data_IF_237625721999
#
_entry.id   IF_237625721999
#
_cell.length_a   1.000
_cell.length_b   1.000
_cell.length_c   1.000
_cell.angle_alpha   90.00
_cell.angle_beta   90.00
_cell.angle_gamma   90.00
#
_symmetry.space_group_name_H-M   'P 1'
#
loop_
_entity.id
_entity.type
_entity.pdbx_description
1 polymer ?
#
# COMPACT_ATOMS: atom_id res chain seq x y z
N UNK A 1 -7.25 -19.20 32.66
CA UNK A 1 -6.54 -18.10 33.92
C UNK A 1 -8.10 -17.10 34.08
N UNK A 2 -8.29 -16.83 35.41
CA UNK A 2 -9.13 -15.81 35.55
C UNK A 2 -8.46 -14.63 35.18
N UNK A 3 -9.68 -13.72 34.93
CA UNK A 3 -8.83 -11.92 34.51
C UNK A 3 -9.38 -11.01 36.09
N UNK A 4 -8.41 -10.28 36.24
CA UNK A 4 -9.26 -9.25 37.27
C UNK A 4 -9.74 -7.99 36.64
N UNK A 5 -10.87 -7.78 37.61
CA UNK A 5 -12.14 -6.54 37.20
C UNK A 5 -11.08 -5.02 36.64
N UNK A 6 -9.82 -5.15 36.97
CA UNK A 6 -8.97 -3.81 36.90
C UNK A 6 -8.27 -4.34 35.76
N UNK A 7 -7.54 -5.48 34.89
CA UNK A 7 -7.20 -5.98 34.33
C UNK A 7 -8.17 -5.52 32.97
N UNK A 8 -9.63 -6.00 33.03
CA UNK A 8 -10.70 -6.10 31.84
C UNK A 8 -10.93 -4.77 31.95
N UNK A 9 -11.07 -3.57 32.77
CA UNK A 9 -11.27 -2.11 32.95
C UNK A 9 -9.85 -1.49 31.83
N UNK A 10 -8.84 -1.94 32.29
CA UNK A 10 -7.59 -1.24 31.83
C UNK A 10 -7.34 -1.54 30.01
N UNK A 11 -7.84 -2.86 29.56
CA UNK A 11 -8.50 -3.34 28.47
C UNK A 11 -9.12 -2.78 27.60
N UNK A 12 -10.04 -2.42 28.00
CA UNK A 12 -11.01 -1.54 27.60
C UNK A 12 -11.00 -0.47 27.93
N UNK A 13 -10.37 0.33 27.90
CA UNK A 13 -9.96 1.91 28.35
C UNK A 13 -8.95 2.09 26.88
N UNK A 14 -7.93 0.84 26.63
CA UNK A 14 -6.76 1.07 26.18
C UNK A 14 -7.38 0.66 24.18
N UNK A 15 -8.22 0.05 24.62
CA UNK A 15 -9.23 -0.48 22.88
C UNK A 15 -9.62 0.47 22.81
N UNK A 16 -10.66 1.74 23.91
CA UNK A 16 -11.37 2.55 23.06
C UNK A 16 -10.66 3.57 22.34
N UNK A 17 -9.63 3.68 23.21
CA UNK A 17 -8.90 4.58 22.62
C UNK A 17 -8.08 4.73 21.08
N UNK A 18 -7.68 3.53 21.28
CA UNK A 18 -7.25 2.59 20.06
C UNK A 18 -8.46 2.92 18.85
N UNK A 19 -9.70 2.81 19.36
CA UNK A 19 -10.68 2.86 17.93
C UNK A 19 -10.90 3.99 17.64
N UNK A 20 -10.52 5.14 18.53
CA UNK A 20 -11.04 6.77 18.46
C UNK A 20 -9.34 7.08 17.51
N UNK A 21 -8.45 6.74 18.17
CA UNK A 21 -7.17 7.37 17.57
C UNK A 21 -6.40 6.96 16.59
N UNK A 22 -6.80 5.11 16.23
CA UNK A 22 -6.35 4.13 15.72
C UNK A 22 -4.65 3.96 16.05
N UNK A 23 -3.87 4.91 17.00
CA UNK A 23 -2.56 4.78 17.21
C UNK A 23 -2.58 4.99 18.95
N UNK A 24 -1.90 4.48 19.71
CA UNK A 24 -1.58 4.81 20.84
C UNK A 24 -0.18 4.99 21.19
N UNK A 25 0.73 6.22 21.43
CA UNK A 25 1.94 6.31 21.53
C UNK A 25 2.24 6.36 22.63
N UNK A 26 3.66 6.34 23.34
CA UNK A 26 4.44 6.33 24.94
C UNK A 26 3.94 7.80 25.45
N UNK A 27 4.26 8.94 24.47
CA UNK A 27 4.59 10.26 24.59
C UNK A 27 2.96 10.75 24.98
N UNK A 28 2.18 10.37 24.33
CA UNK A 28 1.14 10.54 23.98
C UNK A 28 0.01 10.02 25.53
N UNK A 29 0.25 9.13 25.76
CA UNK A 29 -0.62 8.43 26.76
C UNK A 29 0.40 7.02 27.46
N UNK A 30 1.21 7.69 28.06
CA UNK A 30 2.57 6.63 28.81
C UNK A 30 1.91 5.70 29.73
N UNK A 31 0.59 6.30 30.35
CA UNK A 31 -0.45 5.09 31.33
C UNK A 31 -0.83 4.26 30.44
N UNK A 32 -1.39 4.68 29.51
CA UNK A 32 -2.18 3.22 28.51
C UNK A 32 -1.24 2.38 27.84
N UNK A 33 -0.32 3.22 27.22
CA UNK A 33 0.99 2.69 26.89
C UNK A 33 1.66 1.27 27.61
N UNK A 34 2.53 1.75 28.84
CA UNK A 34 2.57 1.13 29.54
C UNK A 34 1.52 0.06 30.29
N UNK A 35 0.55 0.15 30.02
CA UNK A 35 -0.31 -1.02 30.70
C UNK A 35 -0.81 -2.03 29.67
N UNK A 36 -0.22 -1.58 28.44
CA UNK A 36 -0.81 -2.84 27.24
C UNK A 36 0.78 -3.43 27.20
N UNK A 37 2.24 -3.23 27.16
CA UNK A 37 3.06 -3.17 26.92
C UNK A 37 3.75 -4.02 27.81
N UNK A 38 3.66 -3.54 29.41
CA UNK A 38 4.47 -3.99 30.46
C UNK A 38 3.16 -5.32 31.17
N UNK A 39 2.13 -4.91 31.01
CA UNK A 39 1.26 -6.26 31.03
C UNK A 39 0.67 -7.25 30.23
N UNK A 40 1.31 -8.54 30.61
CA UNK A 40 0.91 -9.97 29.67
C UNK A 40 -0.96 -9.93 29.39
N UNK A 41 -1.42 -10.15 30.28
CA UNK A 41 -2.95 -10.22 30.19
C UNK A 41 -3.71 -9.01 29.64
N UNK A 42 -3.44 -7.80 30.33
CA UNK A 42 -4.17 -6.49 29.28
C UNK A 42 -3.76 -6.52 27.83
N UNK A 43 -2.58 -6.79 27.67
CA UNK A 43 -2.46 -6.87 26.02
C UNK A 43 -3.35 -8.02 25.15
N UNK A 44 -3.11 -9.29 25.91
CA UNK A 44 -4.03 -10.40 25.49
C UNK A 44 -5.52 -10.17 25.52
N UNK A 45 -6.29 -9.36 26.43
CA UNK A 45 -7.48 -8.38 26.36
C UNK A 45 -7.89 -8.04 25.84
N UNK A 46 -6.84 -6.94 24.83
CA UNK A 46 -6.85 -5.60 23.85
C UNK A 46 -7.02 -6.65 22.04
N UNK A 47 -6.22 -7.24 22.29
CA UNK A 47 -5.74 -8.59 21.26
C UNK A 47 -7.12 -9.30 20.91
N UNK A 48 -7.88 -9.73 21.75
CA UNK A 48 -9.09 -10.34 21.59
C UNK A 48 -10.32 -9.12 21.51
N UNK A 49 -9.88 -8.29 21.83
CA UNK A 49 -11.17 -7.11 21.45
C UNK A 49 -10.66 -6.99 19.82
N UNK A 50 -9.68 -6.69 19.84
CA UNK A 50 -9.42 -6.47 18.27
C UNK A 50 -9.32 -7.43 16.97
N UNK A 51 -9.71 -8.71 17.63
CA UNK A 51 -9.93 -9.76 16.95
C UNK A 51 -11.19 -10.01 16.86
N UNK A 52 -11.84 -9.66 17.76
CA UNK A 52 -13.40 -9.59 18.02
C UNK A 52 -13.77 -8.27 17.14
N UNK A 53 -12.96 -7.25 16.54
CA UNK A 53 -13.50 -6.40 15.88
C UNK A 53 -12.89 -6.27 14.42
N UNK A 54 -12.55 -7.57 13.97
CA UNK A 54 -11.53 -7.55 13.16
C UNK A 54 -10.56 -6.87 12.50
N UNK A 55 -9.83 -6.52 13.63
CA UNK A 55 -8.61 -5.73 13.85
C UNK A 55 -7.19 -6.51 14.11
N UNK A 56 -6.32 -6.00 13.84
CA UNK A 56 -4.75 -6.42 14.77
C UNK A 56 -4.51 -5.83 15.61
N UNK A 57 -3.85 -5.86 16.25
CA UNK A 57 -3.24 -4.98 17.57
C UNK A 57 -1.43 -5.17 17.43
N UNK A 58 -0.72 -4.19 17.01
CA UNK A 58 0.27 -4.27 16.74
C UNK A 58 1.40 -3.60 17.58
N UNK A 59 2.51 -3.69 17.91
CA UNK A 59 3.46 -2.85 18.74
C UNK A 59 4.66 -2.40 18.00
N UNK A 60 4.87 -1.39 17.59
CA UNK A 60 5.73 -1.25 16.50
C UNK A 60 6.81 -0.29 17.17
N UNK A 61 7.77 -0.48 17.98
CA UNK A 61 8.83 0.60 19.09
C UNK A 61 8.02 1.36 20.50
N UNK A 62 7.72 2.50 20.24
CA UNK A 62 7.32 3.25 21.34
C UNK A 62 5.57 3.46 21.17
N UNK A 63 4.83 2.69 19.91
CA UNK A 63 3.75 3.22 19.33
C UNK A 63 3.19 2.02 19.03
N UNK A 64 1.75 1.73 19.57
CA UNK A 64 0.50 0.54 19.50
C UNK A 64 0.07 1.08 18.32
N UNK A 65 -0.58 0.11 17.07
CA UNK A 65 -1.43 0.88 16.28
C UNK A 65 -2.70 0.02 16.19
N UNK A 66 -4.24 0.15 15.71
CA UNK A 66 -5.17 -0.30 15.36
C UNK A 66 -5.39 -0.86 13.86
N UNK A 67 -4.86 -1.76 13.33
CA UNK A 67 -5.33 -1.90 12.02
C UNK A 67 -6.05 -3.17 11.45
N UNK A 68 -7.30 -2.08 11.00
CA UNK A 68 -8.09 -3.02 10.45
C UNK A 68 -8.02 -4.04 9.13
N UNK A 69 -8.21 -5.20 9.36
CA UNK A 69 -8.38 -6.08 8.38
C UNK A 69 -8.80 -6.09 6.65
N UNK A 70 -8.60 -6.59 6.01
CA UNK A 70 -8.78 -6.08 4.46
C UNK A 70 -10.56 -6.01 4.54
N UNK A 71 -11.19 -7.21 5.02
CA UNK A 71 -12.75 -7.32 5.07
C UNK A 71 -13.26 -6.36 5.70
N UNK A 72 -12.60 -5.67 6.82
CA UNK A 72 -13.27 -5.11 7.91
C UNK A 72 -13.54 -3.59 7.32
N UNK A 73 -14.93 -2.97 6.87
CA UNK A 73 -15.57 -1.90 6.19
C UNK A 73 -15.77 -1.11 6.92
N UNK A 74 -16.18 -1.32 8.35
CA UNK A 74 -16.65 -0.87 9.48
C UNK A 74 -15.31 0.16 10.25
N UNK A 75 -14.49 -0.31 10.14
CA UNK A 75 -12.93 0.53 10.91
C UNK A 75 -12.24 0.88 9.91
N UNK A 76 -12.15 -0.09 8.55
CA UNK A 76 -11.57 0.43 7.47
C UNK A 76 -11.88 1.32 5.96
N UNK A 77 -11.77 1.01 5.32
CA UNK A 77 -12.19 1.39 3.87
C UNK A 77 -13.03 -0.27 3.00
N UNK A 78 -14.21 0.18 2.37
CA UNK A 78 -14.57 -0.83 1.66
C UNK A 78 -13.80 -0.35 -0.11
N UNK A 79 -13.70 -1.33 -1.42
CA UNK A 79 -13.30 -0.96 -2.73
C UNK A 79 -14.37 0.16 -2.72
N UNK A 80 -15.47 0.43 -2.91
CA UNK A 80 -16.64 1.58 -2.92
C UNK A 80 -16.36 3.21 -2.24
N UNK A 81 -15.46 2.93 -1.30
CA UNK A 81 -15.27 4.28 -0.64
C UNK A 81 -13.99 4.81 -0.88
N UNK A 82 -12.89 3.79 -1.71
CA UNK A 82 -11.98 4.15 -1.87
C UNK A 82 -11.89 4.66 -3.23
N UNK A 83 -12.66 4.06 -4.14
CA UNK A 83 -13.19 4.70 -5.57
C UNK A 83 -13.16 5.81 -5.40
N UNK A 84 -14.62 6.31 -4.20
CA UNK A 84 -15.16 7.71 -4.07
C UNK A 84 -14.36 8.62 -4.05
N UNK A 85 -13.41 8.52 -2.78
CA UNK A 85 -11.92 9.02 -2.09
C UNK A 85 -11.12 9.73 -3.32
N UNK A 86 -10.49 8.24 -4.33
CA UNK A 86 -9.24 8.56 -4.77
C UNK A 86 -9.92 9.00 -6.27
N UNK A 87 -10.75 8.04 -6.88
CA UNK A 87 -10.82 8.33 -8.00
C UNK A 87 -11.52 9.41 -8.45
N UNK A 88 -11.53 9.63 -10.14
CA UNK A 88 -13.17 10.80 -10.40
C UNK A 88 -14.45 10.38 -9.90
N UNK A 89 -15.65 11.32 -10.23
CA UNK A 89 -17.19 10.33 -10.42
C UNK A 89 -16.96 9.93 -10.96
N UNK A 90 -17.95 8.76 -10.84
CA UNK A 90 -18.15 7.69 -11.30
C UNK A 90 -16.46 6.98 -11.95
N UNK A 91 -15.77 7.02 -11.39
CA UNK A 91 -14.41 6.13 -11.22
C UNK A 91 -14.97 4.19 -11.77
N UNK A 92 -14.24 3.83 -12.18
CA UNK A 92 -14.50 2.35 -12.86
C UNK A 92 -13.88 1.45 -11.73
N UNK A 93 -13.78 0.32 -11.97
CA UNK A 93 -12.30 -0.46 -11.33
C UNK A 93 -11.21 -0.39 -12.09
N UNK A 94 -10.58 -0.02 -13.50
CA UNK A 94 -9.77 0.20 -13.94
C UNK A 94 -9.21 1.94 -13.29
N UNK A 95 -9.81 2.28 -13.00
CA UNK A 95 -9.24 3.47 -12.02
C UNK A 95 -9.10 3.32 -10.86
N UNK A 96 -9.57 2.27 -10.14
CA UNK A 96 -9.36 1.78 -8.16
C UNK A 96 -8.08 1.33 -8.74
N UNK A 97 -7.82 0.08 -9.32
CA UNK A 97 -6.64 -0.37 -9.50
C UNK A 97 -5.43 0.45 -10.40
N UNK A 98 -5.65 1.28 -11.17
CA UNK A 98 -4.64 2.51 -10.87
C UNK A 98 -4.22 3.00 -9.90
N UNK A 99 -5.34 3.53 -9.17
CA UNK A 99 -5.09 4.19 -8.05
C UNK A 99 -3.87 3.07 -6.83
N UNK A 100 -4.35 1.96 -6.67
CA UNK A 100 -4.02 1.37 -6.01
C UNK A 100 -2.12 0.69 -6.70
N UNK A 101 -2.17 0.87 -8.16
CA UNK A 101 -0.72 0.55 -8.56
C UNK A 101 0.06 1.92 -8.55
N UNK A 102 -0.13 3.53 -8.65
CA UNK A 102 0.25 4.24 -8.33
C UNK A 102 0.83 4.29 -6.09
N UNK A 103 0.03 4.30 -5.43
CA UNK A 103 0.39 3.73 -4.18
C UNK A 103 1.17 2.84 -3.44
N UNK A 104 1.26 1.43 -5.00
CA UNK A 104 2.43 0.76 -5.14
C UNK A 104 3.86 0.67 -5.11
N UNK A 105 3.83 1.54 -6.54
CA UNK A 105 4.24 2.35 -6.94
C UNK A 105 5.49 3.54 -6.13
N UNK A 106 4.97 4.08 -5.39
CA UNK A 106 5.00 5.55 -4.67
C UNK A 106 5.67 4.39 -3.28
N UNK A 107 5.39 3.29 -3.15
CA UNK A 107 6.04 2.42 -1.46
C UNK A 107 7.68 2.13 -2.05
N UNK A 108 8.00 1.15 -3.33
CA UNK A 108 8.59 0.58 -4.02
C UNK A 108 9.47 1.82 -4.32
N UNK A 109 9.43 3.12 -4.14
CA UNK A 109 10.71 4.25 -4.62
C UNK A 109 10.85 4.57 -3.59
N UNK A 110 9.89 4.39 -2.30
CA UNK A 110 10.90 4.78 -0.97
C UNK A 110 11.47 3.71 -0.18
N UNK A 111 11.08 2.31 -0.72
CA UNK A 111 11.56 1.09 -0.15
C UNK A 111 12.20 0.11 -0.92
N UNK A 112 13.51 -0.85 -0.49
CA UNK A 112 13.84 -1.89 -1.52
C UNK A 112 14.08 -2.76 -0.86
N UNK A 113 13.52 -2.78 0.30
CA UNK A 113 13.80 -4.08 1.25
C UNK A 113 15.16 -4.71 1.50
N UNK A 114 15.87 -3.80 1.50
CA UNK A 114 17.60 -4.16 1.27
C UNK A 114 18.44 -3.47 2.61
N UNK A 115 18.52 -4.43 3.42
CA UNK A 115 19.58 -3.59 5.18
C UNK A 115 18.74 -3.41 6.00
N UNK A 116 18.97 -2.73 7.46
CA UNK A 116 18.99 -3.09 8.77
C UNK A 116 16.88 -2.16 8.84
N UNK A 117 17.17 -1.37 7.65
CA UNK A 117 16.10 -0.09 7.68
C UNK A 117 15.58 -0.40 5.74
N UNK A 118 14.20 -0.53 5.60
CA UNK A 118 13.86 -0.64 4.60
C UNK A 118 13.48 0.17 3.68
N UNK A 119 14.00 1.89 4.13
CA UNK A 119 14.06 3.15 3.26
C UNK A 119 15.27 3.23 3.03
N UNK A 120 15.13 3.67 1.58
CA UNK A 120 16.13 4.08 0.31
C UNK A 120 16.12 5.36 0.23
N UNK A 121 15.10 6.37 0.69
CA UNK A 121 15.24 8.09 0.62
C UNK A 121 14.70 8.49 1.27
N UNK A 122 14.75 10.00 1.47
CA UNK A 122 14.02 10.68 2.33
C UNK A 122 12.65 11.40 1.73
N UNK A 123 13.07 11.93 0.39
CA UNK A 123 12.10 12.26 -0.40
C UNK A 123 11.94 12.08 -2.01
N UNK A 124 11.00 12.61 -2.57
CA UNK A 124 10.28 12.12 -3.68
C UNK A 124 9.79 13.35 -4.35
N UNK A 125 10.36 14.12 -5.44
CA UNK A 125 9.25 15.31 -6.17
C UNK A 125 7.85 14.41 -6.86
N UNK A 126 6.70 14.59 -6.79
CA UNK A 126 5.44 14.93 -7.69
C UNK A 126 5.96 13.85 -9.02
N UNK A 127 6.37 15.01 -10.11
CA UNK A 127 7.27 14.74 -11.41
C UNK A 127 7.60 13.42 -11.61
N UNK A 128 8.99 13.75 -10.42
CA UNK A 128 9.54 12.34 -10.37
C UNK A 128 8.95 10.79 -10.18
N UNK A 129 7.55 10.69 -9.83
CA UNK A 129 7.08 9.88 -9.41
C UNK A 129 6.24 9.34 -10.93
N UNK A 130 5.50 10.71 -11.37
CA UNK A 130 5.01 10.73 -12.16
C UNK A 130 5.84 9.62 -13.81
N UNK A 131 7.11 10.22 -13.54
CA UNK A 131 7.75 9.13 -14.65
C UNK A 131 7.97 8.01 -14.26
N UNK A 132 8.38 7.70 -12.87
CA UNK A 132 8.05 6.39 -12.50
C UNK A 132 7.10 5.35 -12.86
N UNK A 133 5.48 6.27 -12.83
CA UNK A 133 4.74 5.59 -12.99
C UNK A 133 3.95 5.01 -14.96
N UNK A 134 4.80 6.14 -15.20
CA UNK A 134 4.48 5.91 -16.64
C UNK A 134 5.55 4.71 -17.49
N UNK A 135 6.56 5.22 -16.80
CA UNK A 135 7.43 3.81 -16.95
C UNK A 135 6.85 2.49 -17.31
N UNK A 136 6.71 2.39 -15.51
CA UNK A 136 6.50 0.70 -14.69
C UNK A 136 5.06 0.23 -15.54
N UNK A 137 4.20 1.40 -16.32
CA UNK A 137 2.93 1.40 -16.73
C UNK A 137 3.36 0.69 -18.07
N UNK A 138 4.17 0.98 -18.75
CA UNK A 138 4.88 0.85 -20.51
C UNK A 138 5.17 -0.44 -20.60
N UNK A 139 6.45 -0.74 -19.15
CA UNK A 139 6.90 -2.24 -19.14
C UNK A 139 5.85 -2.81 -19.35
N UNK A 140 5.19 -2.59 -18.20
CA UNK A 140 4.05 -3.42 -17.61
C UNK A 140 3.08 -4.06 -18.93
N UNK A 141 2.82 -3.49 -19.66
CA UNK A 141 1.73 -3.20 -20.88
C UNK A 141 2.77 -3.55 -22.12
N UNK A 142 3.90 -3.38 -22.78
CA UNK A 142 4.84 -4.02 -24.01
C UNK A 142 5.20 -5.46 -23.32
N UNK A 143 5.62 -5.69 -21.94
CA UNK A 143 5.95 -7.29 -22.05
C UNK A 143 4.67 -8.29 -21.98
N UNK A 144 3.91 -7.59 -21.85
CA UNK A 144 2.00 -8.44 -21.97
C UNK A 144 1.50 -8.48 -23.34
N UNK A 145 2.14 -7.14 -24.00
CA UNK A 145 1.93 -7.72 -25.75
C UNK A 145 2.80 -8.54 -26.39
N UNK A 146 3.80 -8.41 -25.84
CA UNK A 146 5.11 -9.44 -26.63
C UNK A 146 5.03 -10.94 -26.22
N UNK A 147 4.39 -11.25 -25.00
CA UNK A 147 4.18 -12.45 -25.10
C UNK A 147 2.89 -13.02 -25.67
N UNK A 148 1.97 -12.50 -25.99
CA UNK A 148 0.89 -12.21 -26.43
C UNK A 148 1.25 -12.88 -28.05
N UNK A 149 3.08 -12.40 -28.56
CA UNK A 149 3.16 -12.68 -29.81
C UNK A 149 4.43 -13.52 -30.44
N UNK A 150 4.67 -14.33 -29.08
CA UNK A 150 5.58 -15.72 -29.32
C UNK A 150 4.79 -16.71 -30.25
N UNK A 151 4.83 -17.43 -30.80
CA UNK A 151 4.18 -18.57 -32.00
C UNK A 151 4.33 -19.37 -30.22
N UNK A 152 2.54 -20.13 -30.32
CA UNK A 152 2.32 -20.73 -29.71
C UNK A 152 3.38 -22.01 -30.13
N UNK A 153 4.31 -22.45 -29.16
CA UNK A 153 5.06 -23.84 -29.66
C UNK A 153 4.15 -25.09 -30.47
N UNK A 154 5.18 -24.73 -31.81
CA UNK A 154 3.98 -26.34 -32.35
C UNK A 154 4.22 -27.45 -31.85
N UNK A 155 3.38 -27.73 -30.87
CA UNK A 155 3.35 -29.22 -30.14
C UNK A 155 2.28 -29.03 -28.71
N UNK A 156 2.18 -27.96 -28.62
CA UNK A 156 0.80 -27.92 -27.18
C UNK A 156 -0.71 -28.50 -27.58
N UNK A 157 -1.15 -29.52 -26.28
CA UNK A 157 -2.46 -29.87 -26.64
C UNK A 157 -3.31 -28.99 -26.92
N UNK A 158 -4.63 -29.19 -28.02
CA UNK A 158 -5.85 -28.17 -27.77
C UNK A 158 -6.85 -28.48 -26.60
N UNK A 159 -6.76 -27.52 -25.54
CA UNK A 159 -7.91 -28.07 -24.45
C UNK A 159 -6.72 -26.87 -23.32
N UNK A 160 -5.74 -26.42 -23.55
CA UNK A 160 -5.43 -25.31 -22.01
C UNK A 160 -5.31 -24.50 -22.65
N UNK A 161 -6.27 -23.46 -22.22
CA UNK A 161 -6.49 -22.34 -21.72
C UNK A 161 -5.05 -21.45 -22.01
N UNK A 162 -4.51 -20.19 -22.83
CA UNK A 162 -3.97 -19.71 -22.68
C UNK A 162 -3.60 -19.03 -21.72
N UNK A 163 -3.57 -18.71 -20.45
CA UNK A 163 -3.62 -17.95 -19.55
C UNK A 163 -2.19 -16.51 -19.70
N UNK A 164 -2.98 -15.44 -19.75
CA UNK A 164 -1.92 -14.60 -19.95
C UNK A 164 -0.93 -14.22 -19.20
N UNK A 165 -0.13 -13.56 -18.85
CA UNK A 165 1.21 -12.80 -17.99
C UNK A 165 0.00 -12.16 -16.76
N UNK A 166 -0.68 -11.29 -17.58
CA UNK A 166 -1.41 -10.47 -16.65
C UNK A 166 -2.65 -11.17 -15.85
N UNK A 167 -3.19 -12.54 -16.41
CA UNK A 167 -3.99 -12.89 -15.69
C UNK A 167 -3.48 -13.85 -14.61
N UNK A 168 -1.99 -14.18 -15.19
CA UNK A 168 -1.22 -15.37 -14.02
C UNK A 168 -0.75 -14.47 -12.95
N UNK A 169 -0.57 -13.22 -13.04
CA UNK A 169 -0.04 -12.30 -12.08
C UNK A 169 -1.06 -11.17 -11.17
N UNK A 170 -2.20 -11.68 -12.12
CA UNK A 170 -3.45 -11.03 -11.11
C UNK A 170 -3.82 -9.39 -11.45
N UNK A 171 -2.32 -8.32 -12.86
CA UNK A 171 -2.57 -7.30 -12.71
C UNK A 171 -2.78 -7.17 -14.66
N UNK A 172 -3.88 -6.40 -14.77
CA UNK A 172 -4.16 -5.38 -15.84
C UNK A 172 -3.27 -4.31 -16.23
N UNK A 173 -2.00 -4.45 -16.17
CA UNK A 173 -1.65 -3.35 -16.94
C UNK A 173 -1.90 -2.61 -18.06
N UNK A 174 -2.19 -3.24 -18.98
CA UNK A 174 -3.14 -2.75 -20.59
C UNK A 174 -4.04 -1.56 -19.51
N UNK A 175 -5.47 -2.31 -18.88
CA UNK A 175 -6.27 -1.59 -18.58
C UNK A 175 -6.09 -0.49 -17.42
N UNK A 176 -5.02 -0.15 -16.84
CA UNK A 176 -4.17 0.92 -15.86
C UNK A 176 -3.21 1.70 -16.91
N UNK A 177 -2.60 1.70 -18.24
CA UNK A 177 -2.14 2.23 -19.12
C UNK A 177 -3.42 3.29 -19.69
N UNK A 178 -3.97 2.33 -20.36
CA UNK A 178 -5.62 2.90 -20.69
C UNK A 178 -6.03 4.01 -19.94
N UNK A 179 -6.15 3.99 -18.81
CA UNK A 179 -6.63 5.00 -17.44
C UNK A 179 -6.34 6.09 -17.64
N UNK A 180 -4.96 5.56 -17.48
CA UNK A 180 -3.84 6.65 -17.09
C UNK A 180 -3.71 7.64 -18.08
N UNK A 181 -3.64 7.29 -19.55
CA UNK A 181 -3.66 7.95 -20.57
C UNK A 181 -4.35 8.55 -21.32
N UNK A 182 -6.23 8.07 -20.43
CA UNK A 182 -7.19 8.84 -20.49
C UNK A 182 -6.78 10.04 -19.96
N UNK A 183 -6.22 10.29 -18.62
CA UNK A 183 -5.74 11.74 -18.12
C UNK A 183 -5.22 12.47 -18.68
N UNK A 184 -6.07 13.73 -18.60
CA UNK A 184 -5.66 14.63 -19.28
C UNK A 184 -4.19 15.47 -18.57
N UNK A 185 -2.91 15.39 -19.62
CA UNK A 185 -1.99 16.64 -18.85
C UNK A 185 -2.81 17.90 -18.75
N UNK A 186 -2.39 18.78 -17.25
CA UNK A 186 -2.34 19.97 -17.57
C UNK A 186 -0.99 20.49 -16.81
N UNK A 187 -0.09 21.65 -17.41
CA UNK A 187 0.79 22.00 -17.12
C UNK A 187 0.58 23.29 -15.73
N UNK A 188 -0.54 23.58 -15.45
CA UNK A 188 -1.39 24.24 -13.94
C UNK A 188 -1.49 23.85 -13.22
N UNK A 189 -0.95 22.43 -12.36
CA UNK A 189 -0.90 21.91 -10.74
C UNK A 189 -2.57 21.82 -10.95
N UNK A 190 -3.25 21.43 -11.85
CA UNK A 190 -4.74 21.16 -11.52
C UNK A 190 -5.52 20.14 -10.66
N UNK A 191 -6.38 20.51 -9.53
CA UNK A 191 -6.66 19.84 -8.45
C UNK A 191 -7.63 18.55 -9.15
N UNK A 192 -8.09 18.80 -10.25
CA UNK A 192 -8.83 18.34 -10.85
C UNK A 192 -8.54 16.34 -10.98
N UNK A 193 -9.88 15.38 -10.84
CA UNK A 193 -9.47 14.28 -10.56
C UNK A 193 -9.15 13.49 -11.99
N UNK A 194 -9.34 14.44 -12.92
CA UNK A 194 -9.26 14.14 -14.58
C UNK A 194 -8.26 14.17 -14.77
N UNK A 195 -6.96 15.25 -14.18
CA UNK A 195 -5.72 15.25 -15.10
C UNK A 195 -4.62 14.45 -13.93
N UNK A 196 -3.63 14.35 -15.03
CA UNK A 196 -3.08 13.28 -14.48
C UNK A 196 -2.28 13.85 -12.72
N UNK A 197 -2.00 15.25 -12.41
CA UNK A 197 -1.75 16.49 -11.75
C UNK A 197 -2.71 16.20 -10.38
N UNK A 198 -3.95 16.52 -11.13
CA UNK A 198 -5.01 16.01 -9.72
C UNK A 198 -5.46 14.52 -9.00
N UNK A 199 -5.38 13.53 -9.99
CA UNK A 199 -5.33 12.54 -9.87
C UNK A 199 -4.40 12.11 -8.73
N UNK A 200 -2.96 12.80 -8.63
CA UNK A 200 -1.88 12.06 -7.74
C UNK A 200 -2.25 12.93 -6.52
N UNK A 201 -2.62 14.63 -6.67
CA UNK A 201 -2.71 15.10 -5.44
C UNK A 201 -4.03 14.55 -4.72
N UNK A 202 -4.79 13.91 -5.33
CA UNK A 202 -6.05 13.00 -4.28
C UNK A 202 -5.40 11.98 -3.88
N UNK A 203 -4.70 11.10 -4.25
CA UNK A 203 -4.16 9.92 -3.47
C UNK A 203 -3.09 10.54 -2.63
N UNK A 204 -2.34 11.58 -2.96
CA UNK A 204 -1.19 11.99 -1.90
C UNK A 204 -2.15 12.84 -0.88
N UNK A 205 -3.17 13.51 -0.64
CA UNK A 205 -3.67 13.95 -0.12
C UNK A 205 -4.79 12.65 1.20
N UNK A 206 -5.09 11.93 0.57
CA UNK A 206 -5.38 11.04 0.92
C UNK A 206 -4.43 10.14 2.35
N UNK A 207 -3.23 9.71 1.68
CA UNK A 207 -2.09 9.21 2.21
C UNK A 207 -1.74 10.20 2.93
N UNK A 208 -1.65 11.17 2.94
CA UNK A 208 -1.11 12.15 4.06
C UNK A 208 -2.31 11.99 5.29
N UNK A 209 -3.66 12.16 4.88
CA UNK A 209 -4.74 12.46 5.93
C UNK A 209 -4.69 11.05 6.69
N UNK A 210 -4.33 9.90 6.17
CA UNK A 210 -3.86 8.83 6.74
C UNK A 210 -2.57 8.63 7.96
N UNK A 211 -1.68 9.70 7.80
CA UNK A 211 -0.44 10.07 8.74
C UNK A 211 0.56 8.94 7.74
N UNK A 212 0.59 8.64 6.70
CA UNK A 212 1.52 7.94 5.84
C UNK A 212 2.63 8.44 5.18
N UNK A 213 2.10 10.08 4.78
CA UNK A 213 3.24 10.52 4.35
C UNK A 213 2.89 12.02 4.55
N UNK A 214 3.97 12.93 4.18
CA UNK A 214 4.28 14.36 4.60
C UNK A 214 4.36 14.90 2.95
N UNK A 215 3.06 15.59 2.51
CA UNK A 215 3.04 15.79 0.58
C UNK A 215 3.20 17.37 0.55
N UNK A 216 3.71 18.35 0.81
CA UNK A 216 4.44 19.78 0.65
C UNK A 216 4.09 20.44 -0.91
N UNK A 217 2.67 20.88 -0.83
CA UNK A 217 2.14 20.96 -2.37
C UNK A 217 3.38 22.53 -2.53
N UNK A 218 3.89 23.24 -1.86
CA UNK A 218 4.16 23.94 -3.03
C UNK A 218 5.64 24.07 -3.46
N UNK A 219 6.56 22.60 -2.96
CA UNK A 219 7.26 21.63 -3.54
C UNK A 219 6.83 20.93 -3.89
N UNK A 220 5.72 20.36 -4.27
CA UNK A 220 5.26 19.06 -4.84
C UNK A 220 6.38 18.14 -4.12
N UNK A 221 6.67 18.08 -3.23
CA UNK A 221 7.53 17.28 -2.61
C UNK A 221 6.96 16.29 -1.54
N UNK A 222 7.53 14.94 -1.65
CA UNK A 222 6.35 13.70 -0.47
C UNK A 222 7.81 13.08 0.00
N UNK A 223 7.22 13.05 0.92
CA UNK A 223 8.09 12.64 1.90
C UNK A 223 7.28 11.12 3.04
N UNK A 224 8.09 10.30 3.79
CA UNK A 224 7.75 9.46 4.23
C UNK A 224 7.13 9.27 5.72
N UNK A 225 6.34 9.12 6.68
CA UNK A 225 6.19 9.84 7.92
C UNK A 225 6.67 8.34 8.84
N UNK A 226 7.25 8.64 10.23
CA UNK A 226 7.91 7.56 10.86
C UNK A 226 6.81 6.22 10.94
N UNK A 227 5.30 6.82 10.67
CA UNK A 227 4.62 5.99 10.78
C UNK A 227 4.53 4.77 9.40
N UNK A 228 4.52 5.38 8.50
CA UNK A 228 4.67 4.45 7.69
C UNK A 228 6.27 3.76 7.23
N UNK A 229 7.38 4.47 7.75
CA UNK A 229 8.73 3.67 7.83
C UNK A 229 8.52 2.38 8.78
N UNK A 230 7.67 2.75 10.24
CA UNK A 230 7.55 1.61 10.93
C UNK A 230 6.83 0.56 10.12
N UNK A 231 5.62 0.66 9.67
CA UNK A 231 4.90 -0.49 9.21
C UNK A 231 5.39 -0.80 7.79
N UNK A 232 6.06 -0.34 7.13
CA UNK A 232 7.05 -0.81 5.51
C UNK A 232 8.48 -1.93 6.32
N UNK A 233 9.20 -1.46 7.53
CA UNK A 233 9.45 -2.19 8.11
C UNK A 233 9.44 -3.53 9.07
N UNK A 234 8.13 -3.34 9.25
CA UNK A 234 7.59 -4.68 9.74
C UNK A 234 6.87 -5.27 9.13
N UNK A 235 5.99 -5.32 7.76
CA UNK A 235 5.60 -5.48 6.69
C UNK A 235 6.62 -5.97 5.46
N UNK A 236 7.86 -5.54 5.46
CA UNK A 236 8.78 -6.30 4.60
C UNK A 236 9.96 -6.90 5.08
N UNK A 237 10.73 -6.70 6.48
CA UNK A 237 11.61 -7.17 7.26
C UNK A 237 10.65 -8.48 7.37
N UNK A 238 9.59 -9.02 7.71
CA UNK A 238 8.94 -10.12 7.44
C UNK A 238 8.64 -10.91 5.80
N UNK A 239 9.80 -11.62 5.58
CA UNK A 239 10.20 -11.34 3.97
C UNK A 239 9.23 -12.17 3.19
N UNK A 240 8.09 -12.79 4.01
CA UNK A 240 6.89 -13.17 2.58
C UNK A 240 6.07 -12.34 2.02
N UNK A 241 6.39 -11.25 2.41
CA UNK A 241 4.88 -10.05 1.92
C UNK A 241 5.90 -9.31 0.53
N UNK A 242 7.32 -8.78 1.15
CA UNK A 242 8.30 -8.23 0.13
C UNK A 242 8.65 -8.87 -1.06
N UNK A 243 8.54 -10.20 -1.19
CA UNK A 243 8.94 -11.02 -1.93
C UNK A 243 7.99 -11.05 -3.16
N UNK A 244 6.57 -11.09 -2.80
CA UNK A 244 5.42 -11.03 -3.75
C UNK A 244 5.32 -9.66 -4.48
N UNK A 245 5.41 -8.59 -3.35
CA UNK A 245 5.61 -7.33 -4.21
C UNK A 245 6.86 -6.93 -5.12
N UNK A 246 7.76 -7.17 -4.75
CA UNK A 246 9.13 -7.36 -5.53
C UNK A 246 8.84 -8.28 -6.35
N UNK A 247 8.61 -9.72 -6.44
CA UNK A 247 8.29 -10.23 -7.79
C UNK A 247 7.34 -9.80 -8.55
N UNK A 248 6.00 -8.94 -8.25
CA UNK A 248 5.27 -8.44 -9.15
C UNK A 248 5.76 -7.01 -9.59
N UNK A 249 7.08 -6.51 -9.09
CA UNK A 249 7.26 -5.48 -9.37
C UNK A 249 9.14 -5.59 -9.94
N UNK A 250 10.04 -6.42 -9.59
CA UNK A 250 11.30 -6.84 -9.99
C UNK A 250 11.90 -8.20 -10.24
N UNK A 251 10.99 -9.21 -10.33
CA UNK A 251 11.42 -10.52 -11.20
C UNK A 251 11.43 -9.81 -13.01
N UNK A 252 10.98 -8.82 -13.05
CA UNK A 252 10.78 -7.55 -14.25
C UNK A 252 12.45 -6.77 -14.03
N UNK A 253 13.58 -7.18 -13.79
CA UNK A 253 14.61 -6.77 -14.03
C UNK A 253 16.22 -7.57 -14.02
N UNK A 254 15.63 -8.68 -13.59
CA UNK A 254 17.19 -9.70 -13.65
C UNK A 254 16.96 -10.79 -14.77
N UNK A 255 15.66 -11.03 -15.35
CA UNK A 255 15.48 -11.86 -16.49
C UNK A 255 16.48 -11.31 -17.92
N UNK A 256 16.27 -9.98 -18.08
CA UNK A 256 16.82 -9.17 -19.05
C UNK A 256 18.07 -9.05 -19.59
N UNK A 257 18.70 -9.11 -18.22
CA UNK A 257 20.11 -9.51 -17.66
C UNK A 257 20.86 -10.94 -17.85
N UNK A 258 20.03 -11.74 -18.50
CA UNK A 258 20.73 -13.03 -18.53
C UNK A 258 20.40 -13.58 -20.00
N UNK A 259 19.41 -13.22 -20.67
CA UNK A 259 19.41 -12.95 -22.10
C UNK A 259 20.30 -12.49 -22.99
N UNK A 260 20.81 -11.63 -22.33
CA UNK A 260 22.01 -10.87 -23.32
C UNK A 260 23.20 -11.40 -23.47
N UNK A 261 23.55 -12.09 -22.57
CA UNK A 261 24.49 -12.96 -22.23
C UNK A 261 25.14 -14.46 -22.96
N UNK A 262 24.35 -15.08 -23.69
CA UNK A 262 25.40 -16.14 -24.66
C UNK A 262 25.08 -15.28 -26.04
#
# INVERSE_FOLDING_TARGET
MAYEAEEIRASQEIFYYLLEHHELGDESQERLFRGYAENERIQNLVKSQGEAAQCDIERYGDVIYLIPREDNAFLGFSKAQLKQLLCKSNGTDKDYYLSQFVILTLLVEFYDGQGATSKTRDYMRVGELQNCISARLREGAERSEEEGRFPKEEGRFPGQEDISREERQGIAFSNMMEAYEALRSDEKGSRAKTTKEGFLYNILNFLQKQGLIEYVEEDEMIKTTKKLDQFMDWNLLNQNHFQRVRRVLEENASEALRAGGE
#
